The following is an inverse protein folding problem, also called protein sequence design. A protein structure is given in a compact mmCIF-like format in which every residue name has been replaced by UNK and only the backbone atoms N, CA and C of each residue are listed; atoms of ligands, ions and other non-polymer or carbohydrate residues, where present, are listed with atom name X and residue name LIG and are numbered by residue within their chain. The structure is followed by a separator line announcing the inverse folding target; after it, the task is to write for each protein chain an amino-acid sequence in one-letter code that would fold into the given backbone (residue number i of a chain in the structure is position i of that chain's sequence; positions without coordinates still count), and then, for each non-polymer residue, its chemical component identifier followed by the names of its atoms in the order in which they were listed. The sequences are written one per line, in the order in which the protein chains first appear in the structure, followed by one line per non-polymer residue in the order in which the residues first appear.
data_IF_099739770412
#
_entry.id   IF_099739770412
#
_cell.length_a   1.000
_cell.length_b   1.000
_cell.length_c   1.000
_cell.angle_alpha   90.00
_cell.angle_beta   90.00
_cell.angle_gamma   90.00
#
_symmetry.space_group_name_H-M   'P 1'
#
loop_
_entity.id
_entity.type
_entity.pdbx_description
1 polymer ?
#
# COMPACT_ATOMS: atom_id res chain seq x y z
N UNK A 1 7.14 15.01 59.20
CA UNK A 1 6.04 14.31 59.03
C UNK A 1 5.25 15.19 57.99
N UNK A 2 4.30 14.24 57.44
CA UNK A 2 3.68 14.74 56.16
C UNK A 2 3.55 15.60 55.37
N UNK A 3 4.02 15.33 54.38
CA UNK A 3 2.96 14.67 53.68
C UNK A 3 1.82 16.14 52.43
N UNK A 4 1.71 16.80 51.55
CA UNK A 4 0.90 15.73 50.74
C UNK A 4 1.04 17.52 49.32
N UNK A 5 1.28 17.47 48.20
CA UNK A 5 0.76 16.59 47.32
C UNK A 5 -0.80 18.21 46.79
N UNK A 6 -0.27 18.94 45.56
CA UNK A 6 -0.99 18.97 44.44
C UNK A 6 -0.26 19.10 43.34
N UNK A 7 -0.56 18.84 42.49
CA UNK A 7 0.17 18.79 40.92
C UNK A 7 -1.15 19.44 40.34
N UNK A 8 -0.59 20.59 39.73
CA UNK A 8 -1.46 21.07 38.64
C UNK A 8 -0.71 21.74 36.78
N UNK A 9 -0.74 20.05 36.25
CA UNK A 9 -1.07 20.31 35.12
C UNK A 9 -1.21 21.19 34.05
N UNK A 10 -0.05 20.50 33.05
CA UNK A 10 0.85 21.10 32.27
C UNK A 10 -0.19 20.34 31.06
N UNK A 11 -0.72 21.46 29.87
CA UNK A 11 -1.98 21.12 29.17
C UNK A 11 -0.76 20.83 27.50
N UNK A 12 0.36 20.49 27.30
CA UNK A 12 1.24 20.22 26.59
C UNK A 12 -0.51 19.75 25.43
N UNK A 13 -0.81 20.19 24.46
CA UNK A 13 -1.70 20.83 22.99
C UNK A 13 -0.90 19.49 22.43
N UNK A 14 -0.78 18.60 22.61
CA UNK A 14 -0.37 17.26 21.69
C UNK A 14 -1.38 17.37 20.27
N UNK A 15 -0.94 18.26 19.47
CA UNK A 15 -1.74 17.79 18.20
C UNK A 15 -1.46 16.79 17.17
N UNK A 16 -2.40 15.90 17.13
CA UNK A 16 -1.93 14.29 16.58
C UNK A 16 -2.31 14.78 15.20
N UNK A 17 -1.27 15.29 14.24
CA UNK A 17 -1.00 15.22 13.13
C UNK A 17 -1.05 13.52 12.76
N UNK A 18 -2.63 13.39 12.59
CA UNK A 18 -2.79 11.86 11.98
C UNK A 18 -1.90 11.79 10.46
N UNK A 19 -0.65 11.65 10.31
CA UNK A 19 0.17 10.87 9.00
C UNK A 19 -0.76 9.77 8.01
N UNK A 20 -1.44 9.92 7.26
CA UNK A 20 -1.61 9.04 6.84
C UNK A 20 -1.03 7.92 6.03
N UNK A 21 -1.21 6.95 6.74
CA UNK A 21 -0.14 5.34 6.54
C UNK A 21 -0.24 4.79 5.61
N UNK A 22 0.37 5.29 4.64
CA UNK A 22 1.33 4.90 3.40
C UNK A 22 1.33 2.92 4.01
N UNK A 23 0.23 2.54 3.52
CA UNK A 23 0.41 0.66 4.25
C UNK A 23 1.48 0.32 3.40
N UNK A 24 1.88 -0.70 3.88
CA UNK A 24 2.78 -1.30 3.78
C UNK A 24 2.63 -2.27 2.67
N UNK A 25 3.78 -2.49 1.34
CA UNK A 25 2.50 -3.46 0.26
C UNK A 25 3.02 -4.71 1.03
N UNK A 26 1.19 -5.36 1.46
CA UNK A 26 0.59 -6.53 1.89
C UNK A 26 1.33 -7.34 1.50
N UNK A 27 2.22 -8.58 1.96
CA UNK A 27 2.93 -9.62 1.32
C UNK A 27 1.64 -10.28 0.61
N UNK A 28 2.52 -10.48 -0.77
CA UNK A 28 1.17 -11.43 -2.18
C UNK A 28 1.54 -12.92 -1.31
N UNK A 29 -0.26 -12.90 -1.39
CA UNK A 29 -0.74 -13.87 -0.91
C UNK A 29 -0.13 -15.11 -1.74
N UNK A 30 0.10 -16.28 -0.50
CA UNK A 30 0.83 -17.75 -0.72
C UNK A 30 -0.05 -18.51 -1.60
N UNK A 31 -0.23 -18.74 -2.97
CA UNK A 31 -0.91 -19.47 -3.97
C UNK A 31 -1.77 -18.43 -5.34
N UNK A 32 -0.90 -17.08 -5.18
CA UNK A 32 -2.00 -16.37 -6.26
C UNK A 32 -0.49 -16.11 -7.57
N UNK A 33 -1.48 -16.05 -8.65
CA UNK A 33 -0.91 -15.57 -9.70
C UNK A 33 -0.17 -14.22 -9.84
N UNK A 34 1.22 -13.66 -9.77
CA UNK A 34 2.15 -12.84 -9.45
C UNK A 34 1.77 -11.93 -11.31
N UNK A 35 0.95 -10.66 -11.00
CA UNK A 35 1.48 -9.87 -11.59
C UNK A 35 2.38 -8.38 -11.40
N UNK A 36 2.29 -7.62 -12.74
CA UNK A 36 3.53 -6.62 -12.68
C UNK A 36 2.75 -4.65 -12.35
N UNK A 37 1.94 -4.58 -11.03
CA UNK A 37 1.52 -3.13 -11.54
C UNK A 37 2.72 -2.20 -11.74
N UNK A 38 2.20 -1.08 -12.42
CA UNK A 38 2.48 0.29 -12.73
C UNK A 38 1.63 1.20 -11.90
N UNK A 39 2.06 2.08 -11.31
CA UNK A 39 1.16 3.03 -10.16
C UNK A 39 0.74 4.02 -11.42
N UNK A 40 1.52 4.04 -12.76
CA UNK A 40 1.10 5.26 -13.50
C UNK A 40 0.57 4.63 -14.50
N UNK A 41 -0.79 5.09 -14.77
CA UNK A 41 -1.79 4.74 -15.43
C UNK A 41 -2.70 3.41 -14.88
N UNK A 42 -2.38 2.97 -13.52
CA UNK A 42 -3.02 1.97 -12.99
C UNK A 42 -3.20 0.62 -13.70
N UNK A 43 -1.99 0.49 -14.33
CA UNK A 43 -2.37 -0.90 -14.80
C UNK A 43 -1.58 -1.61 -14.61
N UNK A 44 -1.96 -3.12 -14.76
CA UNK A 44 -1.41 -4.33 -14.01
C UNK A 44 -0.59 -5.36 -15.65
N UNK A 45 0.34 -6.03 -15.62
CA UNK A 45 1.06 -6.22 -16.44
C UNK A 45 1.83 -7.83 -16.40
N UNK A 46 2.19 -8.28 -17.23
CA UNK A 46 2.77 -9.76 -17.22
C UNK A 46 4.00 -9.78 -17.17
N UNK A 47 4.62 -10.52 -16.46
CA UNK A 47 6.23 -10.80 -16.32
C UNK A 47 7.49 -10.18 -18.04
N UNK A 48 6.74 -10.49 -19.30
CA UNK A 48 7.20 -10.42 -20.32
C UNK A 48 6.80 -9.22 -21.24
N UNK A 49 6.21 -8.05 -20.48
CA UNK A 49 5.66 -6.92 -21.02
C UNK A 49 6.49 -5.78 -20.81
N UNK A 50 6.83 -5.38 -22.25
CA UNK A 50 8.11 -4.17 -22.43
C UNK A 50 7.96 -2.88 -21.56
N UNK A 51 6.02 -2.69 -21.08
CA UNK A 51 5.95 -1.68 -20.21
C UNK A 51 5.73 -1.79 -18.88
N UNK A 52 6.17 -2.87 -18.41
CA UNK A 52 6.20 -3.14 -17.18
C UNK A 52 7.42 -2.09 -15.91
N UNK A 53 8.25 -0.86 -16.85
CA UNK A 53 9.48 -0.92 -16.20
C UNK A 53 9.04 0.36 -14.96
N UNK A 54 9.63 -0.40 -14.09
CA UNK A 54 9.05 0.85 -12.35
C UNK A 54 7.92 -0.31 -11.97
N UNK A 55 7.52 -1.10 -12.74
CA UNK A 55 6.28 -1.98 -12.13
C UNK A 55 6.98 -2.39 -10.44
N UNK A 56 5.95 -3.14 -9.66
CA UNK A 56 5.71 -4.07 -8.55
C UNK A 56 5.00 -5.35 -8.50
N UNK A 57 5.42 -6.02 -8.55
CA UNK A 57 4.99 -7.27 -8.42
C UNK A 57 4.02 -7.50 -7.24
N UNK A 58 2.68 -7.93 -7.67
CA UNK A 58 1.76 -8.67 -6.27
C UNK A 58 1.07 -9.55 -6.92
N UNK A 59 -0.31 -9.71 -6.25
CA UNK A 59 -1.15 -10.90 -6.75
C UNK A 59 -1.72 -10.15 -7.70
N UNK A 60 -2.82 -10.92 -8.34
CA UNK A 60 -3.73 -10.16 -9.33
C UNK A 60 -4.76 -10.11 -8.63
N UNK A 61 -5.30 -10.56 -7.81
CA UNK A 61 -6.48 -10.53 -6.78
C UNK A 61 -6.01 -9.21 -5.85
N UNK A 62 -4.71 -8.91 -5.66
CA UNK A 62 -4.42 -7.67 -5.37
C UNK A 62 -4.39 -6.44 -6.26
N UNK A 63 -3.76 -6.54 -7.33
CA UNK A 63 -4.12 -5.34 -8.29
C UNK A 63 -5.88 -5.40 -8.78
N UNK A 64 -6.40 -6.21 -9.08
CA UNK A 64 -8.33 -5.94 -8.79
C UNK A 64 -8.70 -5.15 -7.58
N UNK A 65 -8.24 -5.52 -6.79
CA UNK A 65 -8.94 -4.74 -5.37
C UNK A 65 -8.27 -2.89 -4.99
N UNK A 66 -7.34 -3.09 -5.91
CA UNK A 66 -6.66 -1.74 -5.89
C UNK A 66 -7.04 -1.32 -7.06
N UNK A 67 -7.83 -1.51 -8.38
CA UNK A 67 -8.49 -1.18 -9.22
C UNK A 67 -7.58 -0.79 -10.30
N UNK A 68 -6.60 -1.79 -10.43
CA UNK A 68 -6.11 -2.03 -11.28
C UNK A 68 -6.51 -2.42 -12.51
N UNK A 69 -5.82 -1.92 -13.86
CA UNK A 69 -6.76 -3.01 -14.91
C UNK A 69 -5.97 -3.04 -15.93
N UNK A 70 -6.28 -4.42 -16.75
CA UNK A 70 -5.40 -5.57 -17.42
C UNK A 70 -4.64 -4.50 -18.60
N UNK A 71 -3.57 -4.41 -18.89
CA UNK A 71 -2.57 -4.22 -19.60
C UNK A 71 -3.12 -4.38 -21.45
N UNK A 72 -3.55 -3.50 -22.07
CA UNK A 72 -4.05 -3.73 -23.43
C UNK A 72 -3.18 -4.50 -24.35
N UNK A 73 -1.87 -4.16 -24.20
CA UNK A 73 -0.91 -4.30 -24.58
C UNK A 73 -0.19 -5.84 -24.54
N UNK A 74 0.03 -6.35 -23.30
CA UNK A 74 0.45 -7.73 -23.21
C UNK A 74 -0.48 -8.78 -22.69
N UNK A 75 -2.13 -8.08 -22.35
CA UNK A 75 -3.17 -8.98 -22.27
C UNK A 75 -2.70 -10.00 -21.21
N UNK A 76 -2.54 -9.34 -20.02
CA UNK A 76 -2.45 -10.29 -18.38
C UNK A 76 -3.31 -11.19 -18.25
N UNK A 77 -3.53 -12.22 -17.72
CA UNK A 77 -4.29 -13.33 -17.47
C UNK A 77 -4.95 -12.07 -16.64
N UNK A 78 -6.57 -12.37 -16.44
CA UNK A 78 -7.72 -11.94 -15.49
C UNK A 78 -7.93 -12.75 -14.92
#
# INVERSE_FOLDING_TARGET
MRRLSSVLASIVVLSAFALPQSAPPKAPPVGGITVYAVEKGKAYHKKNCTLKSGSKGMTLAAAKKKGYKPCKVCKPPK
#
